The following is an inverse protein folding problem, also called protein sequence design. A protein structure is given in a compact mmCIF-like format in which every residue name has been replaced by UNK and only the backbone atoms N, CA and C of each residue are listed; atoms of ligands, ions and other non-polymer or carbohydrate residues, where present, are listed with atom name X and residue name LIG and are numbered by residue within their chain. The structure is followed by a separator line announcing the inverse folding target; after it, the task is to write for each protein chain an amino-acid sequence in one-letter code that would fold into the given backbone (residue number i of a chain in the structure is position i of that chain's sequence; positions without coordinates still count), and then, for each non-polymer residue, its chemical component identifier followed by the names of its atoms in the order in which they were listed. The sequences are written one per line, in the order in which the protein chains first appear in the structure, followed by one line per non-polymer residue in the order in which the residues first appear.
data_IF_353745792408
#
_entry.id   IF_353745792408
#
_cell.length_a   1.000
_cell.length_b   1.000
_cell.length_c   1.000
_cell.angle_alpha   90.00
_cell.angle_beta   90.00
_cell.angle_gamma   90.00
#
_symmetry.space_group_name_H-M   'P 1'
#
loop_
_entity.id
_entity.type
_entity.pdbx_description
1 polymer ?
#
# COMPACT_ATOMS: atom_id res chain seq x y z
N UNK A 1 29.15 -36.14 26.35
CA UNK A 1 28.78 -35.64 24.97
C UNK A 1 27.54 -34.33 25.13
N UNK A 2 27.68 -33.09 25.14
CA UNK A 2 26.73 -32.01 25.39
C UNK A 2 26.40 -31.70 24.15
N UNK A 3 25.24 -32.09 23.62
CA UNK A 3 24.65 -31.89 21.93
C UNK A 3 24.33 -30.71 22.31
N UNK A 4 23.99 -29.13 21.29
CA UNK A 4 23.88 -28.10 21.43
C UNK A 4 22.30 -27.88 20.90
N UNK A 5 21.52 -27.47 21.81
CA UNK A 5 20.31 -27.06 21.42
C UNK A 5 19.89 -26.04 20.92
N UNK A 6 19.54 -26.32 19.55
CA UNK A 6 19.18 -25.54 18.50
C UNK A 6 17.90 -24.68 19.05
N UNK A 7 18.43 -23.10 18.89
CA UNK A 7 17.44 -22.36 19.71
C UNK A 7 16.52 -22.09 18.29
N UNK A 8 15.25 -22.76 18.35
CA UNK A 8 13.92 -22.24 17.06
C UNK A 8 13.32 -20.68 17.73
N UNK A 9 13.81 -19.92 16.88
CA UNK A 9 13.47 -18.53 16.91
C UNK A 9 12.22 -18.66 16.45
N UNK A 10 10.95 -18.52 17.04
CA UNK A 10 9.43 -18.62 17.26
C UNK A 10 9.48 -17.48 15.77
N UNK A 11 8.42 -18.14 15.19
CA UNK A 11 8.06 -16.72 14.30
C UNK A 11 7.05 -15.64 14.54
N UNK A 12 7.10 -15.74 15.55
CA UNK A 12 6.54 -14.29 16.93
C UNK A 12 7.34 -13.36 17.12
N UNK A 13 8.84 -13.68 17.31
CA UNK A 13 9.87 -12.54 17.29
C UNK A 13 10.01 -12.07 16.43
N UNK A 14 10.42 -12.83 14.56
CA UNK A 14 10.26 -12.25 13.73
C UNK A 14 9.26 -11.72 12.78
N UNK A 15 8.06 -11.98 13.46
CA UNK A 15 6.82 -10.73 13.19
C UNK A 15 6.77 -9.27 13.48
N UNK A 16 7.16 -9.53 15.13
CA UNK A 16 6.97 -8.50 15.97
C UNK A 16 8.16 -7.64 15.52
N UNK A 17 9.68 -7.70 15.47
CA UNK A 17 10.63 -6.94 14.90
C UNK A 17 10.38 -6.54 13.87
N UNK A 18 9.58 -6.99 12.47
CA UNK A 18 9.28 -6.46 11.30
C UNK A 18 8.42 -4.90 11.40
N UNK A 19 7.66 -5.63 12.41
CA UNK A 19 6.01 -4.01 12.67
C UNK A 19 7.19 -3.01 13.60
N UNK A 20 7.83 -3.67 14.07
CA UNK A 20 8.49 -2.26 15.22
C UNK A 20 9.74 -1.29 13.53
N UNK A 21 9.84 -1.97 12.66
CA UNK A 21 10.86 -1.16 12.13
C UNK A 21 9.94 -0.55 10.99
N UNK A 22 8.64 -0.71 10.70
CA UNK A 22 7.82 0.05 9.82
C UNK A 22 6.73 1.30 10.36
N UNK A 23 6.91 1.06 11.90
CA UNK A 23 6.65 2.48 12.57
C UNK A 23 7.12 3.17 12.79
N UNK A 24 8.60 2.97 12.98
CA UNK A 24 9.94 3.98 13.13
C UNK A 24 9.59 4.52 11.36
N UNK A 25 10.09 3.82 10.51
CA UNK A 25 10.51 4.23 9.55
C UNK A 25 8.89 5.57 8.74
N UNK A 26 7.80 5.14 9.47
CA UNK A 26 6.76 5.92 9.01
C UNK A 26 6.93 7.11 10.00
N UNK A 27 7.24 7.28 10.86
CA UNK A 27 8.13 8.66 11.59
C UNK A 27 9.02 8.99 11.30
N UNK A 28 9.96 8.67 10.90
CA UNK A 28 11.12 9.40 10.27
C UNK A 28 10.55 10.00 8.89
N UNK A 29 9.83 9.64 8.02
CA UNK A 29 9.48 10.00 7.05
C UNK A 29 8.52 11.00 6.88
N UNK A 30 8.02 11.07 8.35
CA UNK A 30 6.87 12.08 8.38
C UNK A 30 7.84 13.10 8.85
N UNK A 31 9.17 12.90 9.53
CA UNK A 31 9.95 14.03 10.25
C UNK A 31 11.07 14.74 8.77
N UNK A 32 10.89 13.98 7.99
CA UNK A 32 11.60 14.10 6.74
C UNK A 32 10.50 14.95 5.73
N UNK A 33 9.36 14.78 5.46
CA UNK A 33 8.58 15.55 4.78
C UNK A 33 8.92 14.27 3.41
N UNK A 34 9.11 13.23 3.71
CA UNK A 34 9.57 11.79 2.74
C UNK A 34 7.84 11.20 2.67
N UNK A 35 7.09 11.55 1.60
CA UNK A 35 5.70 11.21 1.71
C UNK A 35 6.07 9.64 1.22
N UNK A 36 6.77 9.30 0.33
CA UNK A 36 7.29 8.09 -0.20
C UNK A 36 7.48 7.31 0.53
N UNK A 37 8.29 7.49 1.38
CA UNK A 37 8.98 6.60 2.62
C UNK A 37 7.53 6.20 3.72
N UNK A 38 6.86 7.42 3.84
CA UNK A 38 5.55 7.05 4.98
C UNK A 38 4.71 6.22 4.23
N UNK A 39 4.27 6.06 2.83
CA UNK A 39 3.31 5.80 2.36
C UNK A 39 4.08 4.43 1.84
N UNK A 40 4.81 3.89 1.65
CA UNK A 40 5.44 2.63 2.14
C UNK A 40 5.74 1.84 3.09
N UNK A 41 5.73 2.71 3.78
CA UNK A 41 5.37 1.65 5.24
C UNK A 41 4.12 1.31 5.87
N UNK A 42 2.94 2.79 5.25
CA UNK A 42 1.40 2.40 5.42
C UNK A 42 1.17 1.14 4.79
N UNK A 43 1.42 1.22 3.31
CA UNK A 43 1.26 -0.35 2.46
C UNK A 43 1.47 -1.84 3.12
N UNK A 44 2.86 -1.72 4.17
CA UNK A 44 3.16 -2.72 4.90
C UNK A 44 2.60 -2.90 6.21
N UNK A 45 2.43 -2.31 6.52
CA UNK A 45 1.82 -1.98 7.96
C UNK A 45 0.54 -1.62 8.61
N UNK A 46 -0.09 -2.88 9.18
CA UNK A 46 -1.85 -2.28 9.56
C UNK A 46 -1.60 -1.73 10.45
N UNK A 47 -0.58 -1.64 11.44
CA UNK A 47 -0.19 -0.35 12.45
C UNK A 47 -0.08 0.70 12.25
N UNK A 48 0.51 0.39 11.02
CA UNK A 48 0.75 2.21 10.42
C UNK A 48 -0.50 2.84 10.05
N UNK A 49 -1.34 2.11 9.18
CA UNK A 49 -2.41 2.11 8.75
C UNK A 49 -3.54 2.64 10.08
N UNK A 50 -3.87 1.51 11.11
CA UNK A 50 -4.35 2.23 12.09
C UNK A 50 -4.35 3.66 12.55
N UNK A 51 -3.12 4.25 12.89
CA UNK A 51 -2.27 5.14 12.99
C UNK A 51 -2.76 6.55 12.43
N UNK A 52 -2.45 6.19 10.94
CA UNK A 52 -2.59 7.28 10.31
C UNK A 52 -4.11 7.38 9.57
N UNK A 53 -5.01 6.62 9.27
CA UNK A 53 -5.85 7.02 9.23
C UNK A 53 -6.73 7.69 9.45
N UNK A 54 -7.37 8.70 9.58
CA UNK A 54 -8.31 10.04 9.63
C UNK A 54 -9.49 9.14 10.56
N UNK A 55 -9.90 9.68 11.74
CA UNK A 55 -11.27 9.18 11.93
C UNK A 55 -12.41 8.77 11.23
N UNK A 56 -12.89 9.42 10.28
CA UNK A 56 -13.89 9.32 9.61
C UNK A 56 -13.00 9.14 8.15
N UNK A 57 -12.87 8.14 7.24
CA UNK A 57 -12.40 8.25 5.68
C UNK A 57 -13.99 7.63 4.60
N UNK A 58 -13.69 8.54 3.93
CA UNK A 58 -14.44 8.56 1.92
C UNK A 58 -14.48 7.16 1.86
N UNK A 59 -14.74 5.99 1.62
CA UNK A 59 -14.83 4.77 0.81
C UNK A 59 -15.85 4.74 -0.38
N UNK A 60 -14.65 5.18 -1.42
CA UNK A 60 -15.81 5.35 -2.74
C UNK A 60 -15.56 3.88 -3.23
N UNK A 61 -16.65 2.82 -4.01
CA UNK A 61 -16.50 2.31 -4.63
C UNK A 61 -17.91 2.49 -5.64
N UNK A 62 -16.94 2.35 -7.23
CA UNK A 62 -17.83 2.64 -8.30
C UNK A 62 -18.89 3.71 -8.79
N UNK A 63 -18.25 4.33 -8.21
CA UNK A 63 -18.95 5.81 -7.77
C UNK A 63 -20.31 6.38 -6.47
N UNK A 64 -19.86 5.24 -5.61
CA UNK A 64 -20.79 5.00 -4.59
C UNK A 64 -19.80 5.70 -3.25
N UNK A 65 -20.26 6.85 -2.44
CA UNK A 65 -19.22 7.69 -1.50
C UNK A 65 -19.73 7.10 -0.60
N UNK A 66 -19.62 6.31 0.69
CA UNK A 66 -19.67 5.88 1.92
C UNK A 66 -18.41 6.10 2.95
N UNK A 67 -18.82 7.59 4.07
CA UNK A 67 -18.24 7.37 5.50
C UNK A 67 -17.84 6.15 6.18
N UNK A 68 -16.56 6.24 6.16
CA UNK A 68 -16.59 4.81 7.62
C UNK A 68 -15.72 5.52 8.19
N UNK A 69 -15.96 4.92 10.01
CA UNK A 69 -14.84 5.21 11.09
C UNK A 69 -13.32 4.75 10.65
N UNK A 70 -12.15 5.57 10.57
CA UNK A 70 -11.38 5.02 10.35
C UNK A 70 -10.56 3.75 11.17
N UNK A 71 -10.93 3.64 12.41
CA UNK A 71 -10.54 2.70 13.09
C UNK A 71 -11.19 1.33 12.83
N UNK A 72 -12.61 1.30 11.39
CA UNK A 72 -13.16 -0.07 10.88
C UNK A 72 -12.62 -0.26 9.74
N UNK A 73 -11.41 0.95 9.24
CA UNK A 73 -11.12 0.77 7.95
C UNK A 73 -10.13 -0.71 7.87
N UNK A 74 -10.62 -1.58 7.27
CA UNK A 74 -9.83 -2.69 6.69
C UNK A 74 -9.07 -3.27 5.57
N UNK A 75 -10.36 -2.67 4.30
CA UNK A 75 -10.22 -3.32 2.96
C UNK A 75 -9.45 -1.93 2.23
N UNK A 76 -7.85 -1.96 2.77
CA UNK A 76 -7.07 -1.33 1.89
C UNK A 76 -6.48 -1.91 0.73
N UNK A 77 -6.40 -1.47 -0.52
CA UNK A 77 -6.50 -1.90 -1.99
C UNK A 77 -4.94 -2.82 -2.27
N UNK A 78 -4.27 -2.22 -1.83
CA UNK A 78 -2.77 -1.85 -2.55
C UNK A 78 -1.96 -2.60 -1.30
N UNK A 79 -0.01 -3.51 -1.56
CA UNK A 79 0.52 -3.94 -1.19
C UNK A 79 2.01 -3.89 -1.73
N UNK A 80 2.82 -4.31 -1.19
CA UNK A 80 3.80 -4.56 -1.83
C UNK A 80 4.65 -6.16 -1.31
N UNK A 81 4.95 -6.26 -2.90
CA UNK A 81 6.11 -7.66 -3.18
C UNK A 81 7.56 -7.27 -3.32
N UNK A 82 8.54 -7.13 -2.69
CA UNK A 82 9.54 -6.77 -2.78
C UNK A 82 10.32 -5.22 -3.03
N UNK A 83 9.76 -4.79 -4.24
CA UNK A 83 9.91 -3.23 -4.41
C UNK A 83 8.29 -3.78 -5.91
N UNK A 84 8.08 -4.31 -6.07
CA UNK A 84 6.92 -4.06 -6.78
C UNK A 84 5.42 -3.95 -6.30
N UNK A 85 4.48 -3.04 -7.06
CA UNK A 85 3.42 -2.47 -6.08
C UNK A 85 2.68 -3.41 -6.98
N UNK A 86 1.45 -3.76 -5.98
CA UNK A 86 0.48 -4.80 -6.35
C UNK A 86 -0.73 -5.21 -5.63
N UNK A 87 -2.13 -5.47 -5.71
CA UNK A 87 -2.93 -5.51 -4.88
C UNK A 87 -2.70 -5.99 -3.30
N UNK A 88 -3.82 -5.79 -2.53
CA UNK A 88 -3.33 -6.72 -1.33
C UNK A 88 -4.27 -7.89 -1.63
N UNK A 89 -5.43 -8.03 -2.43
CA UNK A 89 -6.19 -9.07 -2.24
C UNK A 89 -5.04 -10.40 -3.06
N UNK A 90 -3.94 -9.91 -3.59
CA UNK A 90 -3.39 -11.29 -4.51
C UNK A 90 -2.31 -11.53 -3.62
N UNK A 91 -1.38 -10.50 -2.56
CA UNK A 91 -0.67 -10.52 -1.45
C UNK A 91 -1.74 -11.51 -0.31
N UNK A 92 -3.21 -11.39 -0.24
CA UNK A 92 -3.72 -11.86 0.34
C UNK A 92 -4.35 -13.20 -0.04
N UNK A 93 -4.06 -13.72 -1.55
CA UNK A 93 -4.76 -14.94 -1.91
C UNK A 93 -3.25 -15.83 -1.78
N UNK A 94 -2.00 -15.81 -2.04
CA UNK A 94 -1.32 -16.26 -2.65
C UNK A 94 -0.60 -16.18 -1.04
N UNK A 95 -0.41 -15.64 -0.01
CA UNK A 95 -0.31 -16.34 1.93
C UNK A 95 -1.33 -17.39 2.02
N UNK A 96 -2.31 -17.66 1.43
CA UNK A 96 -3.24 -19.05 1.02
C UNK A 96 -3.31 -20.58 0.70
N UNK A 97 -1.50 -20.22 -0.40
CA UNK A 97 -1.01 -21.49 -0.50
C UNK A 97 -1.82 -21.24 -2.30
N UNK A 98 -2.89 -20.52 -2.52
CA UNK A 98 -3.83 -20.92 -3.64
C UNK A 98 -3.27 -20.01 -4.86
N UNK A 99 -2.34 -20.27 -6.21
CA UNK A 99 -2.04 -19.35 -7.09
C UNK A 99 -3.11 -18.71 -7.64
N UNK A 100 -3.25 -17.39 -7.72
CA UNK A 100 -3.20 -17.04 -8.87
C UNK A 100 -1.76 -16.01 -8.41
N UNK A 101 -1.36 -15.62 -9.88
CA UNK A 101 0.14 -14.62 -9.77
C UNK A 101 -0.42 -13.16 -9.03
N UNK A 102 0.54 -12.22 -8.96
CA UNK A 102 0.45 -11.28 -7.94
C UNK A 102 0.12 -10.50 -9.09
N UNK A 103 -1.58 -9.35 -8.89
CA UNK A 103 -1.70 -8.34 -9.57
C UNK A 103 -0.90 -7.26 -9.48
N UNK A 104 -0.05 -6.99 -10.13
CA UNK A 104 0.54 -5.59 -10.09
C UNK A 104 0.03 -4.77 -10.42
N UNK A 105 0.19 -2.89 -9.86
CA UNK A 105 -0.22 -1.98 -10.19
C UNK A 105 0.55 -1.06 -10.55
N UNK A 106 0.47 -0.12 -11.50
CA UNK A 106 0.83 1.16 -11.75
C UNK A 106 0.50 1.96 -10.58
N UNK A 107 1.89 3.25 -9.82
CA UNK A 107 1.52 4.15 -9.14
C UNK A 107 1.94 5.32 -9.88
N UNK A 108 1.05 6.81 -9.55
CA UNK A 108 1.76 7.67 -9.83
C UNK A 108 1.42 8.64 -8.34
N UNK A 109 2.34 9.02 -7.62
CA UNK A 109 2.19 10.02 -6.15
C UNK A 109 2.52 11.54 -6.67
N UNK A 110 1.44 11.75 -6.74
CA UNK A 110 1.36 13.75 -6.54
C UNK A 110 1.28 14.02 -5.40
N UNK A 111 1.91 15.12 -4.80
CA UNK A 111 2.46 16.19 -3.97
C UNK A 111 2.06 17.01 -3.97
N UNK A 112 0.76 17.88 -3.59
CA UNK A 112 1.20 19.00 -3.41
C UNK A 112 1.59 19.99 -2.95
N UNK A 113 2.20 21.12 -2.94
CA UNK A 113 2.43 22.45 -1.95
C UNK A 113 2.30 22.02 -0.89
N UNK A 114 1.10 22.11 -0.33
CA UNK A 114 0.28 22.18 0.80
C UNK A 114 0.03 20.96 1.20
N UNK A 115 1.24 20.14 0.79
CA UNK A 115 1.85 18.65 1.64
C UNK A 115 0.36 17.80 1.65
N UNK A 116 -0.89 18.31 0.70
CA UNK A 116 -1.69 17.55 0.24
C UNK A 116 -1.24 16.13 -0.85
N UNK A 117 -1.66 14.91 -0.38
CA UNK A 117 -1.11 13.71 -1.40
C UNK A 117 -1.77 12.94 -1.82
N UNK A 118 -1.75 12.71 -3.44
CA UNK A 118 -2.79 11.92 -3.88
C UNK A 118 -1.85 10.35 -4.63
N UNK A 119 -2.33 9.28 -4.12
CA UNK A 119 -1.69 8.25 -4.99
C UNK A 119 -2.62 8.05 -5.97
N UNK A 120 -2.49 7.69 -7.18
CA UNK A 120 -3.60 7.34 -8.32
C UNK A 120 -2.99 5.61 -8.72
N UNK A 121 -3.80 4.49 -8.68
CA UNK A 121 -3.27 3.44 -9.08
C UNK A 121 -4.01 2.75 -10.53
N UNK A 122 -3.36 1.65 -10.90
CA UNK A 122 -4.06 1.02 -12.04
C UNK A 122 -3.66 -0.06 -12.45
N UNK A 123 -4.42 -0.85 -12.27
CA UNK A 123 -3.99 -2.29 -12.09
C UNK A 123 -2.75 -3.12 -13.81
N UNK A 124 -2.00 -3.43 -14.40
CA UNK A 124 -1.07 -3.62 -15.04
C UNK A 124 -0.97 -4.84 -15.32
N UNK A 125 -1.03 -5.04 -16.80
CA UNK A 125 -0.99 -6.93 -17.46
C UNK A 125 0.39 -6.78 -18.09
N UNK A 126 1.25 -8.03 -17.81
CA UNK A 126 2.45 -8.16 -17.89
C UNK A 126 2.45 -9.40 -18.93
N UNK A 127 3.69 -9.38 -19.93
CA UNK A 127 3.37 -10.51 -21.07
C UNK A 127 3.84 -12.03 -20.18
N UNK A 128 4.85 -11.89 -19.09
CA UNK A 128 5.09 -12.74 -18.31
C UNK A 128 4.48 -13.19 -16.99
N UNK A 129 3.54 -12.05 -16.67
CA UNK A 129 2.79 -12.40 -15.44
C UNK A 129 3.60 -11.45 -14.25
N UNK A 130 4.57 -10.91 -14.49
CA UNK A 130 5.40 -10.50 -13.73
C UNK A 130 6.01 -8.73 -14.28
N UNK A 131 6.53 -7.52 -13.27
CA UNK A 131 7.08 -6.86 -14.25
C UNK A 131 8.51 -7.61 -14.52
N UNK A 132 9.20 -7.31 -15.85
CA UNK A 132 10.98 -7.80 -16.01
C UNK A 132 12.12 -6.59 -15.07
N UNK A 133 12.57 -7.83 -14.03
CA UNK A 133 13.58 -7.76 -13.56
C UNK A 133 15.03 -7.44 -13.47
N UNK A 134 14.91 -7.34 -15.36
CA UNK A 134 16.16 -7.46 -15.87
C UNK A 134 16.18 -6.07 -16.57
N UNK A 135 15.38 -5.72 -17.57
CA UNK A 135 15.29 -4.50 -18.06
C UNK A 135 15.94 -4.56 -19.23
N UNK A 136 15.25 -5.04 -20.50
CA UNK A 136 15.30 -4.37 -21.41
C UNK A 136 14.10 -3.93 -22.60
N UNK A 137 12.62 -4.57 -22.20
CA UNK A 137 11.85 -4.40 -22.54
C UNK A 137 10.53 -3.82 -21.61
N UNK A 138 10.00 -3.02 -22.65
CA UNK A 138 8.54 -2.93 -21.69
C UNK A 138 7.53 -4.10 -22.49
N UNK A 139 7.58 -4.81 -21.14
CA UNK A 139 6.77 -6.18 -21.28
C UNK A 139 4.98 -5.71 -20.62
N UNK A 140 5.01 -4.54 -20.35
CA UNK A 140 3.49 -4.21 -19.69
C UNK A 140 2.72 -4.32 -21.21
N UNK A 141 1.40 -4.98 -20.65
CA UNK A 141 0.45 -5.58 -22.05
C UNK A 141 -1.15 -4.02 -21.83
N UNK A 142 -0.35 -3.67 -20.98
CA UNK A 142 -1.35 -2.26 -20.65
C UNK A 142 -2.18 -2.27 -19.34
N UNK A 143 -2.44 -1.34 -19.20
CA UNK A 143 -3.62 -1.11 -17.93
C UNK A 143 -4.97 -1.51 -17.94
N UNK A 144 -5.40 -2.21 -17.11
CA UNK A 144 -6.40 -2.82 -16.80
C UNK A 144 -7.71 -2.79 -16.06
N UNK A 145 -9.02 -2.92 -15.73
CA UNK A 145 -9.66 -2.77 -14.48
C UNK A 145 -10.20 -1.49 -14.74
N UNK A 146 -10.55 -1.13 -13.54
CA UNK A 146 -11.01 0.49 -13.18
C UNK A 146 -9.73 1.02 -11.91
N UNK A 147 -9.07 2.01 -12.60
CA UNK A 147 -8.31 2.61 -11.39
C UNK A 147 -9.24 3.02 -10.10
N UNK A 148 -8.17 3.84 -9.47
CA UNK A 148 -8.33 4.53 -8.35
C UNK A 148 -7.22 5.19 -7.46
N UNK A 149 -7.93 5.80 -6.75
CA UNK A 149 -6.72 6.38 -5.71
C UNK A 149 -6.68 6.32 -3.97
N UNK A 150 -5.56 7.34 -3.68
CA UNK A 150 -5.57 7.42 -2.01
C UNK A 150 -5.33 8.65 -2.09
N UNK A 151 -6.24 9.13 -0.90
CA UNK A 151 -5.82 11.07 -1.36
C UNK A 151 -5.65 10.84 0.82
N UNK A 152 -4.73 11.37 0.93
CA UNK A 152 -3.96 12.00 2.30
C UNK A 152 -3.56 13.30 2.53
N UNK A 153 -4.33 13.77 3.72
CA UNK A 153 -3.86 15.41 4.07
C UNK A 153 -3.06 15.14 5.34
N UNK A 154 -2.19 16.57 5.20
CA UNK A 154 -1.05 16.61 6.28
C UNK A 154 -1.84 16.90 7.27
N UNK A 155 -1.62 16.84 8.58
CA UNK A 155 -1.37 17.13 9.73
C UNK A 155 -0.60 17.53 10.37
N UNK A 156 -0.57 17.84 11.87
CA UNK A 156 0.71 18.63 12.40
C UNK A 156 1.44 17.52 13.10
N UNK A 157 0.92 16.13 12.94
CA UNK A 157 1.81 15.00 13.56
C UNK A 157 2.71 14.16 12.44
N UNK A 158 1.30 14.17 11.13
CA UNK A 158 2.13 13.07 9.87
C UNK A 158 1.02 13.40 9.07
N UNK A 159 0.76 12.29 7.44
CA UNK A 159 -0.32 12.44 6.44
C UNK A 159 -1.18 11.61 7.29
N UNK A 160 -2.87 11.58 7.05
CA UNK A 160 -4.00 11.01 7.41
C UNK A 160 -4.37 10.44 6.06
N UNK A 161 -4.58 9.17 6.27
CA UNK A 161 -5.52 8.63 4.83
C UNK A 161 -7.35 9.00 4.97
N UNK A 162 -7.46 10.53 4.00
CA UNK A 162 -9.08 10.72 4.33
C UNK A 162 -9.93 10.17 3.25
N UNK A 163 -9.44 9.45 2.36
CA UNK A 163 -10.34 9.20 1.13
C UNK A 163 -9.78 7.61 0.61
N UNK A 164 -10.23 6.97 -0.07
CA UNK A 164 -9.87 5.51 -0.96
C UNK A 164 -10.87 5.27 -1.67
N UNK A 165 -10.71 5.77 -3.11
CA UNK A 165 -11.52 5.17 -4.02
C UNK A 165 -11.08 4.06 -5.02
N UNK A 166 -12.10 3.11 -5.48
CA UNK A 166 -11.70 1.90 -6.01
C UNK A 166 -12.60 1.95 -7.27
N UNK A 167 -12.81 1.98 -8.44
CA UNK A 167 -13.54 1.76 -9.46
C UNK A 167 -13.95 2.93 -9.96
N UNK A 168 -13.03 4.26 -9.92
CA UNK A 168 -13.66 5.45 -10.28
C UNK A 168 -13.28 5.63 -11.96
N UNK A 169 -13.97 6.52 -13.04
CA UNK A 169 -13.31 7.43 -13.65
C UNK A 169 -12.13 7.80 -13.52
N UNK A 170 -11.34 7.71 -14.31
CA UNK A 170 -9.96 7.92 -14.26
C UNK A 170 -9.43 9.41 -13.84
N UNK A 171 -8.72 9.69 -12.82
CA UNK A 171 -9.29 10.92 -11.92
C UNK A 171 -8.60 12.39 -12.87
N UNK A 172 -9.41 13.64 -12.76
CA UNK A 172 -8.73 14.66 -13.21
C UNK A 172 -7.66 14.99 -12.26
N UNK A 173 -6.82 16.05 -13.25
CA UNK A 173 -5.44 16.47 -11.64
C UNK A 173 -6.27 17.29 -10.98
N UNK A 174 -5.35 17.34 -9.56
CA UNK A 174 -5.62 18.12 -8.55
C UNK A 174 -5.18 19.31 -8.28
N UNK A 175 -6.36 20.19 -8.69
CA UNK A 175 -6.85 21.78 -8.21
C UNK A 175 -6.19 22.33 -6.97
#
# INVERSE_FOLDING_TARGET
MLLPVLALTSPATAQNDEILNWEKQAETACNTYDFKGFFEAFLRSDKVRAKYSASQIYQVRDGVSEPIAGSAYRDFPLGMLDYSWVTAESVRKNATGVPPPYEYVELEINVAGDRRARVDWVRMGYKNGSPDEGGEGDDRTGAYGKPGYLLFYPTDACWELVQDTQGGDAPGPMR
#
